data_IF_473397004467
#
_entry.id   IF_473397004467
#
_cell.length_a   1.000
_cell.length_b   1.000
_cell.length_c   1.000
_cell.angle_alpha   90.00
_cell.angle_beta   90.00
_cell.angle_gamma   90.00
#
_symmetry.space_group_name_H-M   'P 1'
#
loop_
_entity.id
_entity.type
_entity.pdbx_description
1 polymer ?
#
# COMPACT_ATOMS: atom_id res chain seq x y z
N UNK A 1 -43.37 -15.39 -30.81
CA UNK A 1 -43.18 -15.14 -31.77
C UNK A 1 -42.42 -13.42 -32.38
N UNK A 2 -41.42 -12.88 -31.63
CA UNK A 2 -40.34 -13.25 -31.98
C UNK A 2 -39.29 -12.54 -30.99
N UNK A 3 -37.89 -12.82 -31.31
CA UNK A 3 -36.81 -12.52 -30.30
C UNK A 3 -36.40 -11.57 -31.01
N UNK A 4 -35.50 -10.48 -30.62
CA UNK A 4 -34.50 -9.71 -31.32
C UNK A 4 -33.19 -9.72 -30.53
N UNK A 5 -31.92 -10.07 -30.88
CA UNK A 5 -31.14 -10.41 -30.75
C UNK A 5 -30.13 -9.83 -29.91
N UNK A 6 -29.26 -10.60 -28.83
CA UNK A 6 -27.95 -9.55 -28.09
C UNK A 6 -26.82 -9.52 -29.44
N UNK A 7 -26.07 -8.54 -29.59
CA UNK A 7 -25.27 -8.31 -29.83
C UNK A 7 -24.21 -7.49 -29.16
N UNK A 8 -23.64 -7.35 -28.19
CA UNK A 8 -22.98 -6.26 -27.46
C UNK A 8 -22.04 -7.50 -27.91
N UNK A 9 -20.99 -7.32 -29.05
CA UNK A 9 -19.61 -7.95 -29.35
C UNK A 9 -18.81 -7.59 -28.19
N UNK A 10 -18.47 -8.89 -27.49
CA UNK A 10 -17.58 -8.94 -26.18
C UNK A 10 -16.06 -9.12 -27.13
N UNK A 11 -15.39 -8.00 -26.55
CA UNK A 11 -14.14 -8.30 -26.62
C UNK A 11 -13.50 -7.65 -25.47
N UNK A 12 -13.77 -8.39 -24.33
CA UNK A 12 -13.18 -7.96 -22.59
C UNK A 12 -11.88 -8.69 -22.97
N UNK A 13 -10.82 -7.78 -23.57
CA UNK A 13 -9.26 -8.26 -23.14
C UNK A 13 -9.68 -7.43 -21.69
N UNK A 14 -9.43 -7.95 -20.85
CA UNK A 14 -9.58 -7.95 -19.65
C UNK A 14 -8.00 -6.73 -19.25
N UNK A 15 -8.89 -5.32 -19.26
CA UNK A 15 -7.91 -4.31 -19.41
C UNK A 15 -7.44 -4.83 -17.59
N UNK A 16 -6.61 -5.32 -17.15
CA UNK A 16 -5.51 -4.69 -16.04
C UNK A 16 -5.57 -3.83 -15.65
N UNK A 17 -6.50 -3.11 -14.38
CA UNK A 17 -6.51 -2.15 -14.68
C UNK A 17 -5.02 -1.79 -13.75
N UNK A 18 -4.19 -1.26 -14.97
CA UNK A 18 -2.88 -0.77 -14.41
C UNK A 18 -2.75 0.10 -12.99
N UNK A 19 -2.17 -0.40 -12.00
CA UNK A 19 -2.33 0.38 -10.69
C UNK A 19 -0.39 0.00 -9.97
N UNK A 20 -0.60 1.43 -8.72
CA UNK A 20 0.33 1.02 -8.16
C UNK A 20 0.01 0.40 -6.84
N UNK A 21 0.80 -0.29 -6.64
CA UNK A 21 0.93 -1.08 -5.03
C UNK A 21 1.93 -0.99 -4.29
N UNK A 22 1.67 -1.78 -2.97
CA UNK A 22 1.88 -1.83 -1.81
C UNK A 22 2.17 -2.98 -1.40
N UNK A 23 3.00 -3.56 -1.19
CA UNK A 23 3.44 -4.77 -0.93
C UNK A 23 4.25 -5.10 0.40
N UNK A 24 4.53 -6.25 1.31
CA UNK A 24 5.35 -6.96 2.25
C UNK A 24 6.35 -7.91 1.44
N UNK A 25 7.70 -7.51 1.57
CA UNK A 25 8.13 -8.96 0.74
C UNK A 25 8.55 -10.06 1.93
N UNK A 26 8.69 -10.11 3.17
CA UNK A 26 8.51 -11.52 3.86
C UNK A 26 7.25 -11.60 4.61
N UNK A 27 6.29 -11.82 4.10
CA UNK A 27 4.55 -12.34 4.55
C UNK A 27 4.06 -11.15 4.94
N UNK A 28 3.32 -11.84 5.74
CA UNK A 28 1.70 -10.34 6.00
C UNK A 28 1.89 -11.00 7.29
N UNK A 29 2.46 -12.16 8.43
CA UNK A 29 2.24 -11.90 9.71
C UNK A 29 3.65 -11.57 10.59
N UNK A 30 3.38 -11.23 11.41
CA UNK A 30 4.39 -10.30 12.62
C UNK A 30 4.11 -11.14 13.42
N UNK A 31 5.48 -11.64 14.21
CA UNK A 31 5.05 -11.48 15.73
C UNK A 31 5.90 -11.03 16.27
N UNK A 32 5.21 -10.51 18.03
CA UNK A 32 6.75 -9.64 18.71
C UNK A 32 7.31 -10.07 19.34
N UNK A 33 8.24 -9.05 19.36
CA UNK A 33 8.72 -7.94 19.15
C UNK A 33 8.59 -7.49 17.74
N UNK A 34 7.73 -6.27 17.32
CA UNK A 34 7.46 -6.07 15.83
C UNK A 34 8.70 -5.02 15.27
N UNK A 35 9.05 -5.97 14.55
CA UNK A 35 11.04 -5.11 14.25
C UNK A 35 10.75 -4.28 13.01
N UNK A 36 11.36 -4.47 11.93
CA UNK A 36 11.47 -3.71 10.60
C UNK A 36 10.92 -4.43 9.91
N UNK A 37 10.42 -4.28 8.74
CA UNK A 37 9.53 -4.62 7.68
C UNK A 37 10.34 -3.88 6.69
N UNK A 38 10.29 -4.86 5.28
CA UNK A 38 10.22 -3.97 3.94
C UNK A 38 9.31 -4.35 2.80
N UNK A 39 8.82 -3.48 2.90
CA UNK A 39 7.88 -2.88 1.62
C UNK A 39 8.20 -2.33 0.46
N UNK A 40 7.78 -3.14 -1.01
CA UNK A 40 7.85 -2.89 -2.01
C UNK A 40 7.03 -1.98 -2.66
N UNK A 41 6.72 -0.93 -3.10
CA UNK A 41 6.11 -0.01 -3.70
C UNK A 41 5.90 -0.78 -5.35
N UNK A 42 5.34 -1.19 -5.77
CA UNK A 42 5.16 -1.31 -7.98
C UNK A 42 4.04 -0.38 -8.31
N UNK A 43 4.82 0.34 -9.28
CA UNK A 43 4.50 1.04 -10.32
C UNK A 43 3.97 0.11 -11.76
N UNK A 44 2.87 0.27 -11.38
CA UNK A 44 2.33 -0.90 -13.19
C UNK A 44 1.82 0.02 -13.89
N UNK A 45 1.49 1.36 -13.34
CA UNK A 45 0.91 2.21 -14.55
C UNK A 45 1.86 2.52 -15.70
N UNK A 46 1.18 3.09 -16.65
CA UNK A 46 2.00 4.24 -18.15
C UNK A 46 2.32 5.97 -17.08
N UNK A 47 1.85 5.77 -15.76
CA UNK A 47 2.40 7.46 -15.43
C UNK A 47 3.23 7.40 -14.39
N UNK A 48 4.35 8.33 -14.35
CA UNK A 48 5.44 8.71 -13.23
C UNK A 48 4.30 8.96 -11.99
N UNK A 49 5.50 8.53 -10.90
CA UNK A 49 5.06 8.43 -9.45
C UNK A 49 6.28 8.69 -8.70
N UNK A 50 5.99 9.84 -7.56
CA UNK A 50 6.67 10.19 -6.67
C UNK A 50 6.56 9.74 -5.13
N UNK A 51 7.16 9.63 -4.26
CA UNK A 51 6.97 9.33 -3.19
C UNK A 51 8.04 9.16 -1.93
N UNK A 52 7.75 9.50 -0.68
CA UNK A 52 8.66 9.92 0.64
C UNK A 52 8.79 8.61 1.43
N UNK A 53 9.92 9.09 2.24
CA UNK A 53 9.96 8.10 3.73
C UNK A 53 8.76 8.18 4.08
N UNK A 54 7.79 9.02 4.23
CA UNK A 54 6.34 8.87 5.02
C UNK A 54 5.75 7.58 5.09
N UNK A 55 4.84 7.58 6.03
CA UNK A 55 4.32 6.23 6.24
C UNK A 55 3.23 6.26 7.14
N UNK A 56 2.34 5.53 7.73
CA UNK A 56 1.70 5.19 8.74
C UNK A 56 0.96 4.04 8.74
N UNK A 57 1.04 3.83 10.11
CA UNK A 57 0.32 2.38 10.27
C UNK A 57 -1.08 2.75 10.86
N UNK A 58 -1.86 1.82 10.32
CA UNK A 58 -3.43 1.78 11.00
C UNK A 58 -3.79 0.62 11.20
N UNK A 59 -4.88 0.43 12.21
CA UNK A 59 -5.24 -1.00 13.02
C UNK A 59 -6.66 -0.72 12.34
N UNK A 60 -7.07 -1.91 12.45
CA UNK A 60 -8.19 -2.57 11.88
C UNK A 60 -9.11 -2.77 13.53
N UNK A 61 -10.00 -1.50 13.33
CA UNK A 61 -10.96 -1.77 15.07
C UNK A 61 -12.32 -1.61 14.98
N UNK A 62 -13.18 -1.81 15.38
CA UNK A 62 -14.97 -1.40 15.40
C UNK A 62 -15.06 -0.95 14.31
N UNK A 63 -14.67 -2.04 12.51
CA UNK A 63 -14.85 -1.87 11.90
C UNK A 63 -14.55 -0.46 10.75
N UNK A 64 -13.68 0.22 11.34
CA UNK A 64 -12.46 1.27 10.92
C UNK A 64 -11.12 0.94 10.96
N UNK A 65 -10.08 1.87 10.23
CA UNK A 65 -9.09 1.95 10.45
C UNK A 65 -8.59 3.19 11.13
N UNK A 66 -7.87 2.83 12.38
CA UNK A 66 -7.45 3.64 13.25
C UNK A 66 -6.28 4.19 13.15
N UNK A 67 -5.44 4.98 13.00
CA UNK A 67 -3.92 5.40 12.78
C UNK A 67 -3.49 5.37 14.48
N UNK A 68 -2.30 4.58 14.36
CA UNK A 68 -1.53 4.29 15.07
C UNK A 68 -0.10 5.64 15.59
N UNK A 69 -0.42 6.21 16.84
CA UNK A 69 0.24 7.03 16.77
C UNK A 69 1.76 6.38 17.18
N UNK A 70 3.02 7.53 16.18
CA UNK A 70 4.16 6.74 16.78
C UNK A 70 5.02 7.84 18.03
N UNK A 71 5.90 6.85 18.56
CA UNK A 71 6.46 7.28 20.35
C UNK A 71 7.44 8.00 19.17
N UNK A 72 8.03 8.50 18.42
CA UNK A 72 8.95 9.41 17.61
C UNK A 72 8.49 9.55 16.17
N UNK A 73 8.82 11.06 15.99
CA UNK A 73 7.81 11.44 14.34
C UNK A 73 9.31 12.44 14.06
N UNK A 74 10.10 11.83 13.37
CA UNK A 74 10.74 12.45 12.08
C UNK A 74 11.02 11.55 11.25
N UNK A 75 11.21 12.07 9.91
CA UNK A 75 11.22 11.22 8.66
C UNK A 75 12.47 12.18 7.77
N UNK A 76 12.67 11.63 6.94
CA UNK A 76 13.68 12.32 5.87
C UNK A 76 13.43 12.66 4.71
N UNK A 77 12.61 14.20 4.67
CA UNK A 77 12.37 14.36 3.36
C UNK A 77 12.57 14.85 2.30
N UNK A 78 12.87 13.35 1.91
CA UNK A 78 13.59 12.51 0.34
C UNK A 78 12.47 11.99 -0.54
N UNK A 79 12.26 12.88 -1.52
CA UNK A 79 11.58 12.05 -2.70
C UNK A 79 12.17 10.91 -3.74
N UNK A 80 11.66 10.11 -4.25
CA UNK A 80 11.95 9.40 -4.53
C UNK A 80 10.79 8.81 -6.04
N UNK A 81 11.44 8.41 -7.34
CA UNK A 81 10.77 8.67 -8.57
C UNK A 81 10.20 6.76 -8.58
N UNK A 82 9.17 6.91 -9.09
CA UNK A 82 8.67 5.04 -9.34
C UNK A 82 8.61 5.15 -10.58
N UNK A 83 9.64 4.34 -11.49
CA UNK A 83 8.95 4.50 -12.97
C UNK A 83 8.03 3.75 -13.34
N UNK A 84 7.19 4.45 -14.84
CA UNK A 84 5.94 3.46 -14.81
C UNK A 84 6.24 1.59 -15.16
N UNK A 85 5.65 1.40 -15.76
CA UNK A 85 5.68 -0.18 -16.52
C UNK A 85 6.39 -1.04 -15.83
N UNK A 86 6.30 -1.14 -14.40
CA UNK A 86 6.80 -2.20 -13.17
C UNK A 86 8.11 -1.68 -12.50
N UNK A 87 8.33 -0.16 -12.54
CA UNK A 87 9.43 -0.18 -11.95
C UNK A 87 8.78 0.00 -10.13
N UNK A 88 9.99 -0.42 -9.48
CA UNK A 88 10.00 -0.62 -7.94
C UNK A 88 10.69 0.02 -7.19
N UNK A 89 10.22 0.21 -6.01
CA UNK A 89 11.07 1.30 -4.86
C UNK A 89 10.79 0.23 -3.49
N UNK A 90 11.91 -0.12 -3.08
CA UNK A 90 11.74 -0.71 -1.17
C UNK A 90 12.00 0.37 -0.49
N UNK A 91 10.63 0.12 0.76
CA UNK A 91 11.32 0.79 1.96
C UNK A 91 11.72 0.42 3.04
N UNK A 92 12.04 0.29 4.05
CA UNK A 92 12.06 -0.46 5.27
C UNK A 92 11.27 0.45 6.23
N UNK A 93 10.24 -0.48 6.74
CA UNK A 93 9.08 0.14 7.88
C UNK A 93 9.57 0.30 8.92
N UNK A 94 9.51 0.93 10.09
CA UNK A 94 10.10 0.54 11.55
C UNK A 94 9.10 0.83 12.20
N UNK A 95 8.93 -0.71 12.44
CA UNK A 95 7.07 -0.59 13.62
C UNK A 95 7.43 -1.08 14.79
N UNK A 96 9.28 -1.25 15.40
CA UNK A 96 9.57 -0.85 16.44
C UNK A 96 9.13 0.70 16.94
N UNK A 97 8.83 1.72 16.72
CA UNK A 97 7.94 2.68 16.89
C UNK A 97 6.61 3.28 17.04
N UNK A 98 6.13 2.36 16.97
CA UNK A 98 4.80 1.88 17.44
C UNK A 98 4.14 0.54 18.24
N UNK A 99 5.13 -0.25 18.87
CA UNK A 99 5.45 -1.46 19.40
C UNK A 99 4.39 -1.55 20.85
N UNK A 100 4.40 -0.36 21.38
CA UNK A 100 4.19 -0.45 22.58
C UNK A 100 2.03 -0.21 22.49
N UNK A 101 1.79 -0.08 21.33
CA UNK A 101 0.30 0.24 20.92
C UNK A 101 0.13 -1.36 19.92
N UNK A 102 0.53 -2.31 19.87
CA UNK A 102 0.55 -3.64 19.08
C UNK A 102 -0.52 -4.77 20.17
N UNK A 103 -1.27 -5.31 19.34
CA UNK A 103 -2.16 -6.37 20.11
C UNK A 103 -2.66 -7.31 19.09
N UNK A 104 -2.77 -8.59 18.94
CA UNK A 104 -3.07 -9.36 18.36
C UNK A 104 -4.19 -8.94 17.49
N UNK A 105 -4.17 -8.74 15.92
CA UNK A 105 -5.31 -8.19 14.80
C UNK A 105 -4.85 -7.83 13.65
N UNK A 106 -5.43 -7.34 13.05
CA UNK A 106 -4.92 -7.05 11.70
C UNK A 106 -4.58 -5.33 11.44
N UNK A 107 -3.57 -5.02 10.59
CA UNK A 107 -2.64 -3.91 10.66
C UNK A 107 -2.96 -3.34 8.78
N UNK A 108 -2.67 -2.45 8.44
CA UNK A 108 -1.91 -1.82 7.37
C UNK A 108 -1.03 -0.79 7.31
N UNK A 109 0.05 -0.77 6.55
CA UNK A 109 1.08 0.59 6.66
C UNK A 109 0.28 1.10 5.21
N UNK A 110 0.26 2.60 5.44
CA UNK A 110 -0.50 3.50 4.45
C UNK A 110 0.97 4.11 4.19
N UNK A 111 1.59 4.22 2.35
CA UNK A 111 2.16 5.24 1.93
C UNK A 111 1.51 6.09 0.87
N UNK A 112 1.99 6.97 0.68
CA UNK A 112 1.70 8.11 -0.08
C UNK A 112 2.55 8.16 -1.32
N UNK A 113 1.56 7.59 -2.90
CA UNK A 113 2.08 7.76 -3.80
C UNK A 113 1.66 8.95 -4.83
N UNK A 114 2.18 10.19 -5.59
CA UNK A 114 1.87 11.57 -6.01
C UNK A 114 2.18 11.15 -7.67
N UNK A 115 1.46 11.75 -8.83
CA UNK A 115 1.56 12.19 -10.02
C UNK A 115 1.39 13.98 -9.93
N UNK A 116 1.34 14.16 -11.36
CA UNK A 116 1.36 15.59 -11.63
C UNK A 116 -0.65 15.85 -11.41
N UNK A 117 -1.31 15.09 -11.11
CA UNK A 117 -2.56 14.98 -11.15
C UNK A 117 -3.01 14.84 -10.03
N UNK A 118 -3.08 13.66 -9.00
CA UNK A 118 -3.30 12.93 -7.68
C UNK A 118 -2.35 12.51 -6.94
N UNK A 119 -3.10 12.44 -5.64
CA UNK A 119 -2.36 12.06 -4.92
C UNK A 119 -3.04 10.87 -4.14
N UNK A 120 -2.14 9.40 -4.08
CA UNK A 120 -2.98 8.39 -3.93
C UNK A 120 -2.02 7.75 -2.49
N UNK A 121 -3.42 7.03 -1.57
CA UNK A 121 -2.60 6.21 -0.44
C UNK A 121 -2.82 4.93 -0.98
N UNK A 122 -1.79 4.20 -0.71
CA UNK A 122 -1.52 3.19 -0.89
C UNK A 122 -1.14 2.22 0.07
N UNK A 123 -1.70 1.04 0.24
CA UNK A 123 -1.52 0.00 1.56
C UNK A 123 -1.12 -1.11 0.80
N UNK A 124 -0.37 -1.84 2.44
CA UNK A 124 -0.73 -3.20 2.03
C UNK A 124 -1.01 -4.01 3.93
N UNK A 125 -1.37 -5.01 4.07
CA UNK A 125 -2.29 -5.43 5.02
C UNK A 125 -1.27 -6.19 5.85
N UNK A 126 -0.96 -6.39 7.14
CA UNK A 126 -0.52 -7.34 7.80
C UNK A 126 -1.63 -7.85 9.39
N UNK A 127 -0.44 -9.22 9.69
CA UNK A 127 -1.10 -9.30 10.91
C UNK A 127 -0.25 -9.37 12.36
N UNK A 128 -0.84 -9.06 13.40
CA UNK A 128 0.24 -9.03 14.33
C UNK A 128 -0.15 -10.36 15.27
N UNK A 129 0.02 -11.79 15.50
CA UNK A 129 0.06 -12.85 15.73
C UNK A 129 0.06 -12.81 17.78
#
# INVERSE_FOLDING_TARGET
MQKVDINCSDNSVERRCKSIVLQLMNGDTIALPAGKVDVVMINNTDSLYTTGKYYRIERFEDKEWVEIPRKYGSFEDIGYVIKPNGGKRIFTINLQNAEYAYRKGKYRICKIASNDKNKLYIYCTFYIM
#
